data_IF_667923969298
#
_entry.id   IF_667923969298
#
_cell.length_a   1.000
_cell.length_b   1.000
_cell.length_c   1.000
_cell.angle_alpha   90.00
_cell.angle_beta   90.00
_cell.angle_gamma   90.00
#
_symmetry.space_group_name_H-M   'P 1'
#
loop_
_entity.id
_entity.type
_entity.pdbx_description
1 polymer ?
#
# COMPACT_ATOMS: atom_id res chain seq x y z
N UNK A 1 22.93 -8.20 -6.55
CA UNK A 1 21.86 -9.48 -6.34
C UNK A 1 20.88 -9.12 -7.21
N UNK A 2 20.39 -10.50 -8.07
CA UNK A 2 19.00 -10.14 -8.72
C UNK A 2 17.89 -10.43 -8.24
N UNK A 3 17.03 -9.45 -8.30
CA UNK A 3 15.60 -8.79 -7.44
C UNK A 3 14.56 -8.77 -8.33
N UNK A 4 13.58 -9.71 -8.48
CA UNK A 4 11.83 -9.43 -9.18
C UNK A 4 11.32 -8.67 -7.90
N UNK A 5 11.34 -7.76 -8.59
CA UNK A 5 10.16 -6.67 -8.29
C UNK A 5 8.97 -6.68 -8.88
N UNK A 6 7.71 -7.49 -8.20
CA UNK A 6 6.65 -7.00 -8.71
C UNK A 6 5.46 -6.09 -8.18
N UNK A 7 4.59 -5.48 -9.56
CA UNK A 7 4.38 -4.06 -9.14
C UNK A 7 4.91 -2.80 -9.13
N UNK A 8 6.12 -2.84 -9.25
CA UNK A 8 7.14 -2.27 -10.03
C UNK A 8 6.97 -0.53 -10.42
N UNK A 9 5.48 -0.41 -11.26
CA UNK A 9 4.90 0.49 -10.99
C UNK A 9 4.04 1.08 -11.02
N UNK A 10 3.74 0.72 -9.49
CA UNK A 10 2.38 1.35 -8.81
C UNK A 10 3.44 2.63 -8.03
N UNK A 11 2.82 3.30 -7.02
CA UNK A 11 3.41 4.39 -6.40
C UNK A 11 4.47 3.61 -5.35
N UNK A 12 4.32 3.29 -4.67
CA UNK A 12 5.72 2.61 -3.77
C UNK A 12 6.41 1.39 -4.54
N UNK A 13 6.50 0.65 -5.27
CA UNK A 13 7.30 0.30 -6.55
C UNK A 13 8.12 0.74 -7.38
N UNK A 14 7.72 1.71 -7.61
CA UNK A 14 8.33 2.76 -8.27
C UNK A 14 9.54 3.66 -7.28
N UNK A 15 9.28 3.90 -6.26
CA UNK A 15 9.82 3.92 -5.18
C UNK A 15 11.11 3.20 -5.05
N UNK A 16 10.63 1.81 -4.78
CA UNK A 16 11.59 0.67 -4.28
C UNK A 16 12.56 0.47 -5.72
N UNK A 17 12.10 0.63 -6.95
CA UNK A 17 12.80 0.54 -8.16
C UNK A 17 14.09 1.68 -8.24
N UNK A 18 13.90 2.45 -7.97
CA UNK A 18 14.46 4.09 -8.08
C UNK A 18 16.11 3.43 -6.63
N UNK A 19 15.63 3.09 -5.37
CA UNK A 19 16.44 2.98 -4.69
C UNK A 19 17.38 0.77 -5.05
N UNK A 20 17.10 0.29 -5.95
CA UNK A 20 17.75 -0.67 -6.20
C UNK A 20 18.47 -0.79 -7.58
N UNK A 21 18.48 0.15 -8.38
CA UNK A 21 18.80 0.69 -9.17
C UNK A 21 20.19 1.29 -9.16
N UNK A 22 19.47 2.31 -7.75
CA UNK A 22 20.64 3.10 -7.26
C UNK A 22 21.89 2.38 -6.45
N UNK A 23 21.40 1.18 -5.83
CA UNK A 23 22.33 0.06 -5.40
C UNK A 23 23.01 -0.75 -6.00
N UNK A 24 22.27 -0.50 -7.56
CA UNK A 24 23.52 -1.25 -8.31
C UNK A 24 22.73 -3.15 -8.47
N UNK A 25 21.51 -3.23 -8.01
CA UNK A 25 21.13 -4.45 -8.22
C UNK A 25 20.57 -4.78 -9.52
N UNK A 26 20.64 -6.01 -9.93
CA UNK A 26 20.29 -6.65 -11.32
C UNK A 26 18.73 -6.78 -11.37
N UNK A 27 17.87 -5.85 -11.77
CA UNK A 27 16.43 -5.95 -11.02
C UNK A 27 15.32 -6.19 -12.65
N UNK A 28 14.42 -7.10 -11.84
CA UNK A 28 13.27 -7.67 -13.04
C UNK A 28 12.22 -6.79 -12.77
N UNK A 29 11.65 -5.73 -13.37
CA UNK A 29 10.74 -4.82 -13.00
C UNK A 29 9.45 -5.69 -13.70
N UNK A 30 8.55 -6.38 -12.73
CA UNK A 30 7.38 -7.25 -13.54
C UNK A 30 5.64 -6.06 -12.63
N UNK A 31 5.29 -5.86 -14.44
CA UNK A 31 4.58 -5.56 -14.05
C UNK A 31 2.92 -5.36 -15.19
N UNK A 32 1.72 -4.95 -14.98
CA UNK A 32 1.06 -5.30 -16.29
C UNK A 32 1.58 -4.10 -17.35
N UNK A 33 2.35 -3.15 -17.33
CA UNK A 33 2.28 -2.03 -18.46
C UNK A 33 3.76 -1.43 -17.48
N UNK A 34 4.21 -1.24 -18.53
CA UNK A 34 5.60 -0.21 -18.25
C UNK A 34 5.29 1.29 -18.09
N UNK A 35 5.71 1.91 -17.04
CA UNK A 35 6.19 2.89 -16.79
C UNK A 35 7.43 3.62 -16.53
N UNK A 36 7.66 5.08 -17.17
CA UNK A 36 8.97 5.10 -17.52
C UNK A 36 8.81 5.94 -15.40
N UNK A 37 10.33 5.38 -15.26
CA UNK A 37 10.67 5.89 -13.56
C UNK A 37 12.09 6.44 -13.80
N UNK A 38 12.06 8.05 -13.56
CA UNK A 38 13.29 8.76 -13.44
C UNK A 38 14.34 8.18 -12.81
N UNK A 39 15.68 8.22 -13.62
CA UNK A 39 16.33 7.74 -12.82
C UNK A 39 17.19 6.29 -12.84
N UNK A 40 16.03 5.54 -13.78
CA UNK A 40 16.08 4.23 -13.83
C UNK A 40 16.48 3.43 -15.30
N UNK A 41 16.60 4.36 -16.15
CA UNK A 41 16.29 4.07 -17.82
C UNK A 41 17.76 3.30 -18.09
N UNK A 42 17.37 1.94 -18.58
CA UNK A 42 17.99 0.76 -19.12
C UNK A 42 19.00 0.19 -17.77
N UNK A 43 17.89 0.24 -16.27
CA UNK A 43 19.10 -0.60 -15.32
C UNK A 43 17.98 -1.11 -14.88
N UNK A 44 17.31 -1.78 -15.82
CA UNK A 44 16.23 -2.90 -15.17
C UNK A 44 15.85 -3.69 -16.35
N UNK A 45 15.29 -4.73 -16.18
CA UNK A 45 14.61 -5.60 -17.51
C UNK A 45 13.18 -5.83 -17.02
N UNK A 46 12.19 -5.38 -18.26
CA UNK A 46 10.81 -5.38 -17.74
C UNK A 46 10.28 -6.45 -18.15
N UNK A 47 9.04 -7.00 -17.62
CA UNK A 47 8.60 -8.49 -17.90
C UNK A 47 7.04 -8.12 -17.52
N UNK A 48 5.94 -8.10 -18.42
CA UNK A 48 4.65 -7.76 -18.37
C UNK A 48 4.01 -9.08 -17.86
N UNK A 49 3.32 -8.64 -16.52
CA UNK A 49 2.78 -9.92 -16.14
C UNK A 49 1.12 -9.54 -15.28
N UNK A 50 0.47 -10.32 -15.74
CA UNK A 50 -0.78 -10.27 -15.11
C UNK A 50 -1.31 -11.76 -13.54
N UNK A 51 -1.19 -10.62 -12.33
CA UNK A 51 -1.77 -11.31 -11.36
C UNK A 51 -2.76 -12.25 -11.27
N UNK A 52 -3.61 -12.16 -11.80
CA UNK A 52 -4.78 -13.12 -11.97
C UNK A 52 -4.42 -14.20 -13.04
N UNK A 53 -3.35 -14.33 -13.86
CA UNK A 53 -2.71 -15.33 -14.90
C UNK A 53 -1.58 -15.40 -14.47
N UNK A 54 -1.09 -17.08 -14.03
CA UNK A 54 0.17 -17.61 -13.81
C UNK A 54 0.62 -18.05 -14.45
N UNK A 55 0.43 -17.94 -15.90
CA UNK A 55 0.99 -18.18 -16.89
C UNK A 55 1.73 -17.16 -17.38
N UNK A 56 1.44 -16.12 -17.45
CA UNK A 56 2.39 -14.88 -17.42
C UNK A 56 3.39 -14.53 -16.71
N UNK A 57 3.67 -15.44 -15.51
CA UNK A 57 4.45 -15.43 -14.45
C UNK A 57 5.79 -16.16 -14.85
N UNK A 58 5.77 -17.44 -15.88
CA UNK A 58 6.45 -18.39 -15.93
C UNK A 58 7.74 -17.93 -16.28
N UNK A 59 8.80 -18.47 -15.61
CA UNK A 59 10.10 -17.86 -15.65
C UNK A 59 10.75 -16.59 -15.02
N UNK A 60 9.63 -16.13 -14.56
CA UNK A 60 9.53 -14.63 -13.93
C UNK A 60 10.46 -14.46 -12.78
N UNK A 61 10.90 -15.59 -12.01
CA UNK A 61 11.64 -15.70 -11.03
C UNK A 61 13.31 -16.64 -11.29
N UNK A 62 13.18 -16.88 -12.03
CA UNK A 62 14.70 -17.86 -12.73
C UNK A 62 15.75 -16.92 -12.44
N UNK A 63 16.68 -17.76 -11.58
CA UNK A 63 18.39 -16.94 -10.92
C UNK A 63 17.67 -15.95 -9.73
N UNK A 64 16.56 -15.72 -9.14
CA UNK A 64 16.34 -14.37 -8.88
C UNK A 64 17.04 -14.78 -7.15
N UNK A 65 17.50 -13.85 -6.25
CA UNK A 65 17.70 -14.04 -5.38
C UNK A 65 16.71 -13.98 -4.27
N UNK A 66 16.09 -12.71 -4.40
CA UNK A 66 14.92 -12.10 -3.74
C UNK A 66 13.69 -11.55 -4.35
N UNK A 67 12.54 -12.02 -4.03
CA UNK A 67 11.36 -11.39 -5.00
C UNK A 67 10.82 -10.58 -3.77
N UNK A 68 10.64 -9.21 -4.39
CA UNK A 68 9.78 -8.04 -3.70
C UNK A 68 8.55 -7.91 -4.15
N UNK A 69 7.21 -8.05 -3.68
CA UNK A 69 5.80 -7.67 -3.87
C UNK A 69 5.06 -6.30 -3.44
N UNK A 70 4.30 -5.77 -4.02
CA UNK A 70 4.10 -4.47 -4.29
C UNK A 70 2.52 -4.73 -4.40
N UNK A 71 2.27 -6.13 -5.08
CA UNK A 71 0.58 -6.36 -5.86
C UNK A 71 -0.30 -5.87 -4.75
N UNK A 72 -0.99 -5.43 -5.23
CA UNK A 72 -2.21 -4.92 -4.41
C UNK A 72 -3.14 -4.07 -5.35
N UNK A 73 -4.49 -4.10 -4.63
CA UNK A 73 -6.03 -3.71 -5.15
C UNK A 73 -5.78 -1.71 -4.78
N UNK A 74 -5.17 -1.42 -5.69
CA UNK A 74 -4.88 0.10 -5.04
C UNK A 74 -6.36 1.47 -5.58
N UNK A 75 -7.06 1.13 -6.45
CA UNK A 75 -8.11 1.75 -6.62
C UNK A 75 -9.58 1.18 -6.84
N UNK A 76 -10.50 1.66 -6.53
CA UNK A 76 -11.96 0.65 -6.43
C UNK A 76 -12.23 -0.05 -8.49
N UNK A 77 -12.28 -1.19 -8.15
CA UNK A 77 -12.46 -2.32 -9.72
C UNK A 77 -13.82 -2.49 -9.74
N UNK A 78 -14.50 -2.81 -10.86
CA UNK A 78 -15.37 -3.39 -11.20
C UNK A 78 -15.71 -5.03 -11.72
N UNK A 79 -14.16 -5.35 -11.66
CA UNK A 79 -14.14 -6.62 -12.44
C UNK A 79 -12.90 -7.08 -11.13
N UNK A 80 -12.13 -7.09 -10.40
CA UNK A 80 -11.53 -7.74 -9.34
C UNK A 80 -11.89 -7.44 -8.00
N UNK A 81 -11.50 -8.75 -7.09
CA UNK A 81 -12.01 -8.38 -5.78
C UNK A 81 -10.48 -8.18 -5.12
N UNK A 82 -10.55 -8.16 -3.78
CA UNK A 82 -9.24 -7.90 -3.07
C UNK A 82 -8.73 -9.63 -2.80
N UNK A 83 -9.54 -10.71 -3.23
CA UNK A 83 -9.29 -11.79 -2.92
C UNK A 83 -8.39 -11.58 -4.21
N UNK A 84 -8.66 -11.50 -5.60
CA UNK A 84 -8.10 -11.83 -7.27
C UNK A 84 -7.05 -11.38 -7.40
N UNK A 85 -6.59 -9.92 -6.60
CA UNK A 85 -5.45 -9.43 -6.85
C UNK A 85 -4.86 -9.58 -5.52
N UNK A 86 -5.39 -9.26 -4.09
CA UNK A 86 -4.31 -9.31 -2.94
C UNK A 86 -4.04 -10.64 -2.41
N UNK A 87 -4.91 -11.43 -3.21
CA UNK A 87 -4.58 -13.21 -2.43
C UNK A 87 -4.26 -13.80 -3.53
N UNK A 88 -5.14 -13.98 -4.56
CA UNK A 88 -4.40 -15.28 -5.63
C UNK A 88 -3.52 -14.62 -6.30
N UNK A 89 -3.05 -12.93 -6.52
CA UNK A 89 -2.32 -12.84 -7.16
C UNK A 89 -0.80 -12.47 -6.80
N UNK A 90 -0.54 -12.73 -5.66
CA UNK A 90 0.24 -12.60 -4.82
C UNK A 90 0.86 -14.12 -4.20
N UNK A 91 -0.11 -15.25 -4.20
CA UNK A 91 0.15 -16.67 -4.31
C UNK A 91 0.38 -17.51 -5.77
N UNK A 92 -0.04 -16.71 -6.63
CA UNK A 92 0.88 -17.19 -7.62
C UNK A 92 2.01 -16.58 -8.24
N UNK A 93 2.61 -15.54 -8.15
CA UNK A 93 3.62 -15.23 -7.93
C UNK A 93 4.66 -16.35 -6.93
N UNK A 94 4.50 -16.08 -5.64
CA UNK A 94 4.57 -16.81 -4.79
C UNK A 94 5.13 -18.45 -5.13
N UNK A 95 3.74 -18.94 -5.96
CA UNK A 95 4.26 -20.06 -6.06
C UNK A 95 5.33 -20.24 -7.27
N UNK A 96 5.39 -19.18 -8.20
CA UNK A 96 6.66 -19.13 -8.84
C UNK A 96 8.02 -18.71 -8.83
N UNK A 97 7.98 -18.04 -7.45
CA UNK A 97 9.11 -17.62 -6.57
C UNK A 97 9.59 -19.00 -6.33
N UNK A 98 8.83 -19.96 -5.47
CA UNK A 98 9.01 -21.30 -4.91
C UNK A 98 9.37 -22.53 -5.58
N UNK A 99 8.68 -22.03 -7.37
CA UNK A 99 9.28 -23.47 -8.04
C UNK A 99 10.77 -23.19 -8.95
N UNK A 100 11.01 -21.69 -8.46
CA UNK A 100 12.81 -21.00 -9.52
C UNK A 100 13.72 -21.24 -8.08
N UNK A 101 13.49 -21.76 -7.15
CA UNK A 101 14.02 -22.04 -5.66
C UNK A 101 14.66 -20.71 -5.31
N UNK A 102 14.05 -19.59 -4.73
CA UNK A 102 14.07 -18.17 -4.44
C UNK A 102 13.92 -18.36 -3.12
N UNK A 103 15.43 -17.76 -2.64
CA UNK A 103 15.37 -18.20 -1.32
C UNK A 103 14.53 -17.22 -0.40
N UNK A 104 14.14 -15.95 -0.90
CA UNK A 104 13.64 -14.93 -0.17
C UNK A 104 12.33 -13.99 -0.45
N UNK A 105 10.99 -14.05 0.16
CA UNK A 105 10.04 -13.32 -0.17
C UNK A 105 9.78 -12.52 0.48
N UNK A 106 10.03 -10.86 -0.06
CA UNK A 106 9.58 -9.99 0.81
C UNK A 106 7.88 -9.70 0.41
N UNK A 107 7.02 -9.38 1.20
CA UNK A 107 5.63 -8.73 1.01
C UNK A 107 5.42 -7.56 1.92
N UNK A 108 4.74 -6.34 0.78
CA UNK A 108 3.68 -5.72 0.93
C UNK A 108 2.63 -5.73 1.82
N UNK A 109 2.03 -6.05 3.09
CA UNK A 109 1.01 -6.07 3.75
C UNK A 109 0.48 -4.81 4.15
N UNK A 110 -0.09 -5.13 5.00
CA UNK A 110 -0.63 -3.69 5.68
C UNK A 110 -1.16 -3.96 7.36
N UNK A 111 -0.93 -2.63 7.93
CA UNK A 111 -1.03 -2.38 9.47
C UNK A 111 -3.01 -3.17 9.90
N UNK A 112 -2.65 -3.66 11.20
CA UNK A 112 -4.06 -4.48 11.66
C UNK A 112 -4.68 -5.33 10.96
N UNK A 113 -3.93 -6.30 9.71
CA UNK A 113 -4.72 -6.85 9.34
C UNK A 113 -4.91 -8.36 10.03
N UNK A 114 -4.56 -8.43 11.18
CA UNK A 114 -4.70 -10.19 11.99
C UNK A 114 -5.37 -9.60 13.36
N UNK A 115 -5.54 -8.12 13.35
CA UNK A 115 -6.76 -7.95 14.29
C UNK A 115 -7.86 -8.57 14.14
N UNK A 116 -8.74 -8.54 15.88
CA UNK A 116 -9.92 -8.81 15.63
C UNK A 116 -10.96 -7.97 14.97
N UNK A 117 -12.10 -8.49 14.05
CA UNK A 117 -12.51 -8.15 13.05
C UNK A 117 -12.27 -7.58 11.60
N UNK A 118 -11.02 -7.80 11.62
CA UNK A 118 -10.04 -7.68 10.23
C UNK A 118 -10.37 -8.19 9.15
N UNK A 119 -11.20 -9.91 9.42
CA UNK A 119 -11.31 -10.68 8.82
C UNK A 119 -12.58 -10.35 8.04
N UNK A 120 -13.24 -9.17 8.85
CA UNK A 120 -14.63 -8.54 7.92
C UNK A 120 -14.40 -7.77 6.95
N UNK A 121 -13.19 -7.21 6.64
CA UNK A 121 -12.88 -5.60 5.75
C UNK A 121 -12.01 -7.19 4.46
N UNK A 122 -12.82 -7.02 3.58
CA UNK A 122 -11.79 -8.29 2.20
C UNK A 122 -10.41 -7.63 2.16
N UNK A 123 -9.97 -6.32 2.06
CA UNK A 123 -8.93 -6.14 1.51
C UNK A 123 -7.59 -6.67 2.87
N UNK A 124 -8.29 -6.30 3.97
CA UNK A 124 -6.97 -6.76 5.82
C UNK A 124 -6.83 -8.26 5.10
N UNK A 125 -8.49 -8.63 5.16
CA UNK A 125 -8.58 -10.17 5.25
C UNK A 125 -7.63 -11.19 4.07
N UNK A 126 -7.85 -10.80 2.86
CA UNK A 126 -6.83 -11.57 2.14
C UNK A 126 -5.49 -10.89 2.17
N UNK A 127 -5.12 -9.67 2.38
CA UNK A 127 -3.41 -9.93 2.71
C UNK A 127 -2.97 -10.93 4.03
N UNK A 128 -3.99 -10.82 5.16
CA UNK A 128 -3.45 -11.57 5.90
C UNK A 128 -3.39 -12.94 5.61
N UNK A 129 -4.43 -13.37 4.96
CA UNK A 129 -4.18 -14.85 4.37
C UNK A 129 -2.54 -15.19 3.25
N UNK A 130 -2.33 -14.07 2.76
CA UNK A 130 -0.69 -14.02 2.01
C UNK A 130 -0.08 -14.32 3.34
N UNK A 131 0.36 -13.56 4.27
CA UNK A 131 0.83 -13.70 5.21
C UNK A 131 0.96 -14.86 5.78
N UNK A 132 -0.41 -15.70 6.48
CA UNK A 132 -0.40 -16.88 6.58
C UNK A 132 0.00 -17.79 6.41
N UNK A 133 -0.44 -18.27 4.42
CA UNK A 133 0.60 -18.89 3.54
C UNK A 133 2.00 -18.88 3.51
N UNK A 134 2.82 -17.88 3.81
CA UNK A 134 4.03 -17.32 3.52
C UNK A 134 4.91 -18.29 4.78
N UNK A 135 4.16 -17.87 5.52
CA UNK A 135 4.58 -18.20 6.90
C UNK A 135 4.57 -19.78 7.12
N UNK A 136 4.33 -20.21 6.88
CA UNK A 136 3.58 -21.63 7.05
C UNK A 136 5.57 -22.83 5.81
N UNK A 137 5.87 -21.84 4.81
CA UNK A 137 6.59 -22.44 3.91
C UNK A 137 8.02 -22.46 4.17
N UNK A 138 9.01 -22.87 3.68
CA UNK A 138 10.59 -22.90 4.10
C UNK A 138 11.59 -21.57 3.44
N UNK A 139 10.58 -21.07 2.69
CA UNK A 139 11.21 -19.86 1.87
C UNK A 139 11.20 -18.54 3.34
N UNK A 140 12.46 -18.33 3.27
CA UNK A 140 12.50 -17.04 4.51
C UNK A 140 11.58 -15.88 3.64
N UNK A 141 11.16 -15.02 4.64
CA UNK A 141 10.45 -14.04 4.32
C UNK A 141 10.05 -12.62 5.12
N UNK A 142 10.16 -11.76 4.58
CA UNK A 142 9.86 -10.03 4.88
C UNK A 142 8.56 -10.24 5.28
N UNK A 143 8.32 -9.63 5.63
CA UNK A 143 6.47 -8.42 5.71
C UNK A 143 6.49 -7.28 6.40
N UNK A 144 5.95 -6.75 5.55
CA UNK A 144 6.05 -4.91 5.69
C UNK A 144 4.41 -4.66 6.05
N UNK A 145 4.09 -3.75 6.92
CA UNK A 145 2.68 -3.75 7.29
C UNK A 145 2.78 -2.22 7.67
N UNK A 146 2.52 -1.55 6.31
CA UNK A 146 2.60 0.20 6.45
C UNK A 146 1.25 0.51 6.66
N UNK A 147 1.14 1.24 7.37
CA UNK A 147 0.22 2.58 8.34
C UNK A 147 -0.78 3.02 7.51
N UNK A 148 -0.44 3.39 6.32
CA UNK A 148 -0.94 4.26 5.07
C UNK A 148 0.34 5.44 4.59
N UNK A 149 -0.10 5.85 3.84
CA UNK A 149 1.16 6.79 2.57
C UNK A 149 0.55 7.93 2.75
N UNK A 150 1.51 9.22 2.96
CA UNK A 150 1.71 10.36 2.83
C UNK A 150 0.73 11.26 1.20
N UNK A 151 0.77 10.52 0.13
CA UNK A 151 0.04 10.47 -1.10
C UNK A 151 -1.23 9.88 -1.45
N UNK A 152 -1.52 9.10 -0.50
CA UNK A 152 -2.95 8.54 0.05
C UNK A 152 -3.87 9.75 0.65
N UNK A 153 -3.12 9.73 1.95
CA UNK A 153 -4.26 10.61 2.56
C UNK A 153 -3.96 12.35 1.64
N UNK A 154 -3.38 12.62 1.01
CA UNK A 154 -3.28 13.91 -0.24
C UNK A 154 -4.55 13.78 -0.99
N UNK A 155 -4.26 12.68 -1.43
CA UNK A 155 -5.15 12.10 -2.65
C UNK A 155 -6.85 11.96 -2.60
N UNK A 156 -6.90 11.25 -0.90
CA UNK A 156 -8.13 11.14 -0.49
C UNK A 156 -9.07 12.29 -0.05
N UNK A 157 -8.23 13.52 0.47
CA UNK A 157 -8.65 14.36 0.84
C UNK A 157 -8.54 15.69 0.06
N UNK A 158 -7.75 15.47 -1.08
CA UNK A 158 -8.11 16.46 -2.02
C UNK A 158 -9.57 16.73 -2.17
N UNK A 159 -10.21 16.38 -2.69
CA UNK A 159 -11.82 16.60 -3.10
C UNK A 159 -12.86 17.30 -2.06
N UNK A 160 -12.03 16.79 -0.60
CA UNK A 160 -12.60 17.62 0.31
C UNK A 160 -12.45 18.71 0.37
N UNK A 161 -10.67 18.96 0.71
CA UNK A 161 -10.44 19.98 0.60
C UNK A 161 -11.07 21.24 -0.67
N UNK A 162 -11.61 20.84 -1.67
CA UNK A 162 -11.35 21.15 -3.08
C UNK A 162 -13.18 21.76 -2.79
N UNK A 163 -13.99 21.74 -2.23
CA UNK A 163 -15.77 20.98 -2.10
C UNK A 163 -15.92 21.84 -0.28
N UNK A 164 -14.48 22.10 0.09
CA UNK A 164 -14.44 23.33 0.99
C UNK A 164 -15.23 22.13 2.85
N UNK A 165 -15.25 21.17 2.73
CA UNK A 165 -16.07 20.62 3.76
C UNK A 165 -14.96 18.46 4.05
N UNK A 166 -14.35 18.53 5.31
CA UNK A 166 -13.84 17.46 5.25
C UNK A 166 -15.36 16.08 6.31
N UNK A 167 -15.22 15.07 5.35
CA UNK A 167 -16.39 14.12 6.07
C UNK A 167 -15.58 13.35 6.87
N UNK A 168 -15.73 13.21 8.05
CA UNK A 168 -15.06 12.10 9.16
C UNK A 168 -16.39 11.53 9.94
N UNK A 169 -15.88 10.47 10.33
CA UNK A 169 -16.86 9.47 11.19
C UNK A 169 -17.07 9.96 12.26
N UNK A 170 -18.68 10.19 12.86
CA UNK A 170 -19.09 10.27 14.38
C UNK A 170 -18.35 9.81 15.37
N UNK A 171 -17.71 10.54 16.28
CA UNK A 171 -17.22 9.62 17.50
C UNK A 171 -15.53 9.05 17.59
N UNK A 172 -15.12 9.34 16.36
CA UNK A 172 -14.45 8.79 15.77
C UNK A 172 -13.06 9.72 15.02
N UNK A 173 -13.10 11.23 15.68
CA UNK A 173 -12.22 12.06 15.85
C UNK A 173 -10.89 12.07 15.82
N UNK A 174 -10.83 11.16 16.80
CA UNK A 174 -9.42 11.10 17.99
C UNK A 174 -8.42 9.80 17.14
N UNK A 175 -9.19 9.02 16.61
CA UNK A 175 -8.25 7.83 15.21
C UNK A 175 -7.30 8.72 14.81
N UNK A 176 -6.02 7.82 15.46
CA UNK A 176 -4.58 8.02 15.00
C UNK A 176 -4.09 7.09 13.69
N UNK A 177 -3.20 7.88 13.04
CA UNK A 177 -2.39 6.91 12.08
C UNK A 177 -0.79 8.01 11.99
N UNK A 178 0.40 6.82 11.80
CA UNK A 178 1.53 7.71 11.51
C UNK A 178 1.84 7.40 10.10
N UNK A 179 1.22 7.61 9.28
CA UNK A 179 1.17 7.78 7.90
C UNK A 179 3.25 8.08 7.36
N UNK A 180 3.41 7.29 6.61
CA UNK A 180 4.81 7.05 6.07
C UNK A 180 5.04 7.58 4.55
N UNK A 181 5.84 8.70 4.44
CA UNK A 181 6.82 8.51 2.69
C UNK A 181 6.93 7.77 2.02
N UNK A 182 6.57 7.53 0.82
CA UNK A 182 6.89 6.28 -0.20
C UNK A 182 8.61 6.31 -0.17
N UNK A 183 9.21 7.33 -0.44
CA UNK A 183 10.41 7.63 -0.55
C UNK A 183 11.80 6.36 0.53
N UNK A 184 11.06 6.92 2.04
CA UNK A 184 11.56 6.83 3.05
C UNK A 184 11.04 4.94 3.32
N UNK A 185 9.88 4.94 2.80
CA UNK A 185 9.82 3.09 2.88
C UNK A 185 10.13 2.68 2.06
N UNK A 186 10.73 2.99 0.74
CA UNK A 186 11.04 2.23 -0.41
C UNK A 186 12.89 1.74 -0.01
N UNK A 187 13.11 2.82 0.52
CA UNK A 187 14.57 3.01 1.27
C UNK A 187 14.84 1.63 2.39
N UNK A 188 13.78 2.05 3.34
CA UNK A 188 13.60 0.63 4.20
C UNK A 188 13.36 -0.66 3.79
N UNK A 189 13.00 -0.92 2.47
CA UNK A 189 12.39 -2.20 2.38
C UNK A 189 14.33 -3.08 1.76
N UNK A 190 14.69 -2.05 0.97
CA UNK A 190 15.61 -2.20 0.39
C UNK A 190 16.66 -2.64 1.68
N UNK A 191 17.13 -1.98 2.19
CA UNK A 191 17.90 -2.07 3.05
C UNK A 191 17.46 -3.60 4.34
N UNK A 192 16.12 -3.83 4.37
CA UNK A 192 16.12 -5.05 5.10
C UNK A 192 15.44 -6.09 4.52
N UNK A 193 15.54 -6.08 3.02
CA UNK A 193 14.85 -6.88 2.34
C UNK A 193 15.72 -8.76 2.53
N UNK A 194 17.18 -8.31 2.88
CA UNK A 194 17.59 -9.43 3.43
C UNK A 194 17.75 -10.10 4.70
N UNK A 195 16.53 -9.66 5.90
CA UNK A 195 16.26 -9.71 7.00
C UNK A 195 15.33 -11.53 6.77
N UNK A 196 15.27 -11.89 7.92
CA UNK A 196 15.12 -13.22 7.79
C UNK A 196 13.64 -13.45 9.12
N UNK A 197 12.28 -14.20 8.44
CA UNK A 197 10.99 -14.22 9.22
C UNK A 197 10.98 -13.30 10.11
N UNK A 198 11.05 -12.14 9.77
CA UNK A 198 10.25 -11.05 10.54
C UNK A 198 9.16 -10.09 9.68
N UNK A 199 8.39 -9.47 10.83
CA UNK A 199 7.17 -8.44 10.83
C UNK A 199 7.50 -7.17 11.09
N UNK A 200 7.66 -5.88 10.29
CA UNK A 200 7.39 -4.91 10.67
C UNK A 200 6.26 -3.95 9.97
N UNK A 201 6.20 -3.84 11.59
CA UNK A 201 4.56 -2.35 11.22
C UNK A 201 4.94 -1.46 11.31
N UNK A 202 5.48 -0.69 10.10
CA UNK A 202 5.90 0.65 9.74
C UNK A 202 4.90 1.67 9.74
N UNK A 203 5.70 2.69 10.38
CA UNK A 203 4.78 3.94 10.59
C UNK A 203 5.82 5.49 10.24
N UNK A 204 5.15 6.34 10.18
CA UNK A 204 5.97 7.56 10.25
C UNK A 204 6.54 7.89 11.46
N UNK A 205 7.39 9.09 11.48
CA UNK A 205 7.79 9.42 12.92
C UNK A 205 6.96 10.17 13.75
N UNK A 206 5.86 11.05 12.83
CA UNK A 206 4.96 11.99 13.41
C UNK A 206 3.52 10.79 13.54
N UNK A 207 3.05 11.07 14.67
CA UNK A 207 1.30 10.34 14.51
C UNK A 207 0.42 11.34 15.11
N UNK A 208 -0.80 11.52 13.98
CA UNK A 208 -1.73 12.78 13.60
C UNK A 208 -2.94 11.72 13.81
N UNK A 209 -4.27 12.47 14.40
CA UNK A 209 -5.75 12.09 14.42
C UNK A 209 -5.87 12.66 12.76
N UNK A 210 -6.97 11.90 12.48
CA UNK A 210 -7.83 12.54 11.06
C UNK A 210 -8.10 14.29 10.95
N UNK A 211 -8.71 14.28 12.01
CA UNK A 211 -8.96 15.50 11.79
C UNK A 211 -8.17 16.38 11.88
N UNK A 212 -6.37 16.13 12.53
CA UNK A 212 -5.10 17.55 12.45
C UNK A 212 -4.89 16.95 11.06
N UNK A 213 -4.70 16.09 10.59
CA UNK A 213 -4.58 15.80 8.94
C UNK A 213 -5.20 16.26 8.47
N UNK A 214 -6.27 16.43 8.52
CA UNK A 214 -7.65 17.25 7.70
C UNK A 214 -7.33 19.00 7.72
N UNK A 215 -6.83 19.08 8.73
CA UNK A 215 -6.59 20.55 9.22
C UNK A 215 -5.58 21.15 8.57
N UNK A 216 -4.72 20.28 8.29
CA UNK A 216 -3.07 20.53 7.93
C UNK A 216 -2.94 20.62 6.20
N UNK A 217 -4.18 20.37 5.61
CA UNK A 217 -4.70 20.02 4.64
C UNK A 217 -5.60 20.94 3.51
N UNK A 218 -6.57 21.31 4.53
CA UNK A 218 -7.05 22.82 4.83
C UNK A 218 -6.13 24.22 4.87
N UNK A 219 -5.54 23.72 5.68
CA UNK A 219 -4.18 25.03 6.11
C UNK A 219 -3.16 25.18 4.79
N UNK A 220 -2.74 24.43 3.95
CA UNK A 220 -1.92 24.43 3.52
C UNK A 220 -2.95 24.65 1.84
N UNK A 221 -3.94 24.57 1.75
CA UNK A 221 -4.64 25.55 0.81
C UNK A 221 -5.29 26.92 0.92
N UNK A 222 -5.03 27.12 2.34
CA UNK A 222 -5.48 28.37 2.61
C UNK A 222 -7.31 28.46 2.66
N UNK A 223 -7.62 27.17 2.79
CA UNK A 223 -9.00 27.08 2.90
C UNK A 223 -9.43 27.07 4.36
N UNK A 224 -10.69 27.80 5.14
CA UNK A 224 -11.28 27.18 6.40
C UNK A 224 -11.43 26.15 6.26
N UNK A 225 -10.70 25.05 7.00
CA UNK A 225 -11.53 23.73 7.67
C UNK A 225 -13.37 23.46 8.18
N UNK A 226 -14.14 23.11 7.41
CA UNK A 226 -15.31 22.58 7.97
C UNK A 226 -15.82 21.07 7.85
N UNK A 227 -15.89 20.55 9.55
CA UNK A 227 -15.83 18.76 9.13
C UNK A 227 -17.71 18.88 9.40
N UNK A 228 -18.16 17.58 8.49
CA UNK A 228 -19.56 16.57 8.30
C UNK A 228 -19.09 15.38 9.31
N UNK A 229 -19.90 14.92 9.89
CA UNK A 229 -19.84 14.18 10.71
C UNK A 229 -21.03 13.45 10.75
N UNK A 230 -20.38 11.88 9.88
CA UNK A 230 -21.20 10.61 9.57
C UNK A 230 -21.40 9.73 10.26
N UNK A 231 -22.47 9.44 10.40
CA UNK A 231 -23.16 8.33 11.75
C UNK A 231 -22.09 6.82 10.88
N UNK A 232 -21.56 5.44 11.31
CA UNK A 232 -20.63 5.17 11.21
C UNK A 232 -21.58 4.09 10.04
N UNK A 233 -22.53 3.87 10.74
CA UNK A 233 -24.18 2.88 9.75
C UNK A 233 -24.03 3.23 8.38
N UNK A 234 -23.64 4.32 7.92
CA UNK A 234 -24.07 5.02 6.81
C UNK A 234 -23.03 4.23 5.40
N UNK A 235 -22.00 3.80 5.96
CA UNK A 235 -20.60 3.37 5.62
C UNK A 235 -21.45 1.73 5.01
N UNK A 236 -22.10 0.81 6.26
CA UNK A 236 -22.68 0.02 5.76
C UNK A 236 -24.20 -0.68 5.05
N UNK A 237 -24.92 1.09 4.52
CA UNK A 237 -25.34 1.03 3.94
C UNK A 237 -25.04 1.45 2.57
N UNK A 238 -23.77 2.12 2.80
CA UNK A 238 -23.31 2.66 1.07
C UNK A 238 -22.36 1.12 0.24
N UNK A 239 -21.91 0.55 1.21
CA UNK A 239 -21.73 -0.76 0.99
C UNK A 239 -22.46 -2.14 0.30
N UNK A 240 -23.70 -1.97 0.53
CA UNK A 240 -24.79 -3.23 0.14
C UNK A 240 -25.58 -2.22 -1.16
N UNK A 241 -25.10 -1.17 -1.13
CA UNK A 241 -25.74 -0.66 -2.20
C UNK A 241 -25.49 -1.56 -3.93
N UNK A 242 -26.76 -1.61 -4.52
CA UNK A 242 -26.00 -2.64 -5.69
C UNK A 242 -25.23 -2.45 -6.79
N UNK A 243 -25.20 -0.90 -6.53
CA UNK A 243 -24.44 0.26 -7.99
C UNK A 243 -22.87 -0.40 -7.42
N UNK A 244 -22.23 -0.65 -5.61
CA UNK A 244 -20.99 -0.65 -5.06
C UNK A 244 -21.25 -1.91 -4.49
N UNK A 245 -22.17 -2.72 -4.57
CA UNK A 245 -21.52 -4.45 -4.02
C UNK A 245 -20.86 -4.79 -5.46
N UNK A 246 -20.32 -4.78 -5.90
CA UNK A 246 -19.68 -4.96 -7.47
C UNK A 246 -17.91 -5.27 -7.05
N UNK A 247 -17.72 -5.89 -6.65
CA UNK A 247 -16.22 -5.73 -6.44
C UNK A 247 -15.73 -5.47 -5.53
N UNK A 248 -14.41 -4.65 -6.04
CA UNK A 248 -13.42 -3.78 -5.34
C UNK A 248 -13.89 -2.76 -4.96
N UNK A 249 -14.84 -2.42 -5.13
CA UNK A 249 -15.70 -1.14 -4.82
C UNK A 249 -16.36 -1.22 -3.24
N UNK A 250 -16.73 -2.43 -2.95
CA UNK A 250 -17.37 -2.52 -1.82
C UNK A 250 -16.23 -3.05 -0.19
N UNK A 251 -15.24 -3.65 -1.06
CA UNK A 251 -13.73 -3.62 -0.48
C UNK A 251 -13.12 -2.54 -0.25
N UNK A 252 -12.95 -1.36 -0.99
CA UNK A 252 -12.19 -0.24 -0.70
C UNK A 252 -13.35 0.71 0.43
N UNK A 253 -14.65 0.31 0.80
CA UNK A 253 -15.60 1.27 1.44
C UNK A 253 -15.67 0.57 2.95
N UNK A 254 -15.34 -0.62 2.68
CA UNK A 254 -15.29 -1.67 4.22
C UNK A 254 -13.86 -0.98 4.63
N UNK A 255 -12.54 -0.74 3.96
CA UNK A 255 -11.62 -0.72 4.43
C UNK A 255 -11.30 0.81 4.79
N UNK A 256 -12.23 1.75 4.07
CA UNK A 256 -11.85 3.35 4.36
C UNK A 256 -12.86 2.98 5.95
N UNK A 257 -14.47 2.62 6.12
CA UNK A 257 -14.73 2.18 7.16
C UNK A 257 -13.47 1.93 8.37
N UNK A 258 -12.67 0.77 8.09
CA UNK A 258 -11.81 0.48 9.17
C UNK A 258 -10.96 1.53 9.45
N UNK A 259 -10.18 2.32 8.70
CA UNK A 259 -9.07 3.07 8.53
C UNK A 259 -9.41 3.95 9.18
N UNK A 260 -10.74 4.50 8.74
CA UNK A 260 -11.28 5.80 9.91
C UNK A 260 -12.20 5.34 11.32
N UNK A 261 -12.45 4.16 11.57
CA UNK A 261 -12.69 3.79 13.11
C UNK A 261 -11.33 3.07 14.02
N UNK A 262 -10.59 2.37 13.23
CA UNK A 262 -9.00 2.18 14.09
C UNK A 262 -7.90 2.86 14.40
N UNK A 263 -6.92 2.97 14.91
CA UNK A 263 -5.94 3.22 15.29
C UNK A 263 -5.11 3.07 14.14
N UNK A 264 -4.14 3.43 13.65
CA UNK A 264 -3.20 2.63 12.28
C UNK A 264 -1.65 3.38 12.68
N UNK A 265 -1.43 2.81 14.01
CA UNK A 265 -0.34 3.21 14.02
C UNK A 265 1.12 1.92 14.12
N UNK A 266 2.28 2.31 13.66
CA UNK A 266 3.24 1.32 12.94
C UNK A 266 4.34 1.66 14.49
N UNK A 267 4.76 0.75 14.66
CA UNK A 267 6.20 0.62 15.96
C UNK A 267 7.54 0.99 15.25
N UNK A 268 7.50 0.26 14.14
CA UNK A 268 8.70 0.67 13.26
C UNK A 268 9.05 1.78 13.19
N UNK A 269 9.05 2.92 13.36
CA UNK A 269 9.27 4.13 12.66
C UNK A 269 10.50 4.29 11.68
N UNK A 270 9.96 4.91 10.25
CA UNK A 270 10.96 5.04 9.11
C UNK A 270 11.04 6.14 8.45
N UNK A 271 11.72 6.81 8.59
CA UNK A 271 11.97 7.99 7.76
C UNK A 271 12.19 9.79 8.51
N UNK A 272 12.27 10.83 8.22
CA UNK A 272 12.54 11.65 8.97
C UNK A 272 11.69 12.80 8.07
N UNK A 273 10.79 12.66 7.11
CA UNK A 273 10.21 13.68 6.29
C UNK A 273 8.62 13.99 7.62
N UNK A 274 8.62 15.12 7.42
CA UNK A 274 7.24 15.80 8.10
C UNK A 274 5.95 15.21 6.91
N UNK A 275 5.02 14.86 7.67
CA UNK A 275 3.83 14.93 6.61
C UNK A 275 2.95 16.62 6.45
N UNK A 276 3.68 17.14 7.40
CA UNK A 276 3.03 18.65 7.37
C UNK A 276 3.72 19.56 5.97
N UNK A 277 5.20 19.19 6.14
CA UNK A 277 6.19 19.30 4.88
C UNK A 277 5.81 19.28 3.58
N UNK A 278 5.00 17.95 3.28
CA UNK A 278 4.79 17.13 2.20
C UNK A 278 3.29 17.65 1.78
N UNK A 279 2.22 17.68 2.29
CA UNK A 279 1.09 18.52 2.77
C UNK A 279 1.00 20.04 1.68
N UNK A 280 1.88 20.51 2.40
CA UNK A 280 2.53 21.98 2.37
C UNK A 280 3.03 21.74 0.66
N UNK A 281 3.89 21.41 0.54
CA UNK A 281 4.38 20.97 -1.14
C UNK A 281 3.18 20.26 -2.27
N UNK A 282 2.24 19.58 -1.85
CA UNK A 282 1.36 18.66 -2.63
C UNK A 282 0.51 20.17 -3.38
N UNK A 283 0.31 20.80 -2.44
CA UNK A 283 -0.86 22.12 -2.51
C UNK A 283 -0.93 23.04 -2.96
N UNK A 284 0.80 23.47 -2.66
CA UNK A 284 1.25 24.96 -3.46
C UNK A 284 1.55 24.11 -5.16
N UNK A 285 1.76 23.14 -5.30
CA UNK A 285 2.27 23.26 -6.55
C UNK A 285 0.85 23.01 -7.43
N UNK A 286 -0.50 22.81 -7.12
CA UNK A 286 -1.48 23.29 -7.64
C UNK A 286 -2.06 24.83 -7.76
N UNK A 287 -1.79 25.20 -6.98
CA UNK A 287 -2.25 26.82 -7.12
C UNK A 287 -1.12 27.69 -8.18
N UNK A 288 -0.68 27.12 -8.58
CA UNK A 288 -0.20 27.22 -10.23
C UNK A 288 -0.23 26.87 -11.76
#
# INVERSE_FOLDING_TARGET
MKVVLAGAFGNLGAEILKVLCANGHEVVAADLRETAVEGCEGKYTFKSIDATNPETMTGLCDGADVVITTIGLTSASTKFTSYDIDYQGNMNLYAEAKKAGVKKFNYVSVISCDEKGAEKVPMLHAKYLVEEEIKKQDMDWVIYRPTGYFYDIAKVFKPYVDNGAMQLLKGYGNVKANVVDCPDFAQFIVEHMNDTCVTYNVGGKETYTYEEMAKMCFDAAEKPLKIKWAPIWLFAVLANLPKIKKAGKHDIILFSKWTLSHDLVGDTVVGEKSFGEYIKNYFSKEVK
#
